data_IF_450178951394
#
_entry.id   IF_450178951394
#
_cell.length_a   1.000
_cell.length_b   1.000
_cell.length_c   1.000
_cell.angle_alpha   90.00
_cell.angle_beta   90.00
_cell.angle_gamma   90.00
#
_symmetry.space_group_name_H-M   'P 1'
#
loop_
_entity.id
_entity.type
_entity.pdbx_description
1 polymer ?
#
# COMPACT_ATOMS: atom_id res chain seq x y z
N UNK A 1 -3.83 -9.70 -12.06
CA UNK A 1 -2.61 -8.90 -12.65
C UNK A 1 -2.48 -7.61 -12.52
N UNK A 2 -3.76 -7.21 -13.05
CA UNK A 2 -4.22 -5.51 -13.01
C UNK A 2 -3.70 -4.54 -11.77
N UNK A 3 -4.75 -5.39 -10.64
CA UNK A 3 -3.78 -4.40 -9.35
C UNK A 3 -2.16 -4.14 -9.10
N UNK A 4 -1.11 -5.33 -9.28
CA UNK A 4 -0.15 -4.79 -9.29
C UNK A 4 0.64 -4.00 -10.53
N UNK A 5 0.07 -4.38 -11.59
CA UNK A 5 0.39 -2.99 -12.77
C UNK A 5 0.21 -1.78 -12.52
N UNK A 6 -0.91 -1.22 -11.54
CA UNK A 6 -1.28 -0.21 -11.42
C UNK A 6 -0.27 0.50 -10.40
N UNK A 7 -0.04 -0.68 -9.24
CA UNK A 7 0.76 -0.13 -8.56
C UNK A 7 2.21 0.29 -9.06
N UNK A 8 2.74 -0.21 -10.19
CA UNK A 8 3.71 -0.50 -10.69
C UNK A 8 3.69 1.01 -11.06
N UNK A 9 2.89 1.27 -11.98
CA UNK A 9 2.52 2.56 -12.53
C UNK A 9 2.62 3.96 -11.73
N UNK A 10 2.10 3.66 -10.27
CA UNK A 10 1.85 4.64 -9.56
C UNK A 10 3.62 5.08 -9.06
N UNK A 11 4.21 4.02 -9.15
CA UNK A 11 5.84 4.13 -8.59
C UNK A 11 6.42 4.71 -9.37
N UNK A 12 6.41 4.80 -10.46
CA UNK A 12 7.17 5.19 -11.52
C UNK A 12 6.32 7.08 -11.48
N UNK A 13 4.93 6.83 -11.37
CA UNK A 13 4.60 8.68 -11.59
C UNK A 13 5.23 9.10 -10.67
N UNK A 14 5.21 8.33 -9.22
CA UNK A 14 6.04 9.21 -7.52
C UNK A 14 7.33 10.03 -7.95
N UNK A 15 8.26 8.50 -9.06
CA UNK A 15 9.65 9.03 -9.29
C UNK A 15 9.22 10.33 -10.33
N UNK A 16 8.86 9.97 -11.19
CA UNK A 16 8.33 11.83 -11.61
C UNK A 16 8.16 12.53 -11.24
N UNK A 17 7.59 12.97 -9.89
CA UNK A 17 7.21 14.12 -8.87
C UNK A 17 5.68 14.16 -9.27
N UNK A 18 5.00 13.34 -10.09
CA UNK A 18 3.42 13.55 -9.79
C UNK A 18 2.70 12.24 -8.78
N UNK A 19 3.24 13.05 -7.16
CA UNK A 19 2.54 12.46 -6.67
C UNK A 19 0.78 12.04 -6.33
N UNK A 20 0.11 13.13 -7.13
CA UNK A 20 -1.08 13.03 -6.79
C UNK A 20 -1.82 11.86 -8.07
N UNK A 21 -1.00 11.89 -9.21
CA UNK A 21 -1.34 10.71 -10.03
C UNK A 21 -1.10 9.29 -9.67
N UNK A 22 -0.04 9.04 -8.75
CA UNK A 22 0.60 8.09 -7.97
C UNK A 22 -0.53 7.56 -7.12
N UNK A 23 -1.10 8.76 -6.41
CA UNK A 23 -1.91 8.71 -5.20
C UNK A 23 -3.53 7.69 -6.05
N UNK A 24 -3.64 8.05 -7.00
CA UNK A 24 -4.96 8.10 -7.91
C UNK A 24 -4.48 6.44 -8.69
N UNK A 25 -3.67 5.94 -8.93
CA UNK A 25 -2.79 4.88 -9.48
C UNK A 25 -3.19 3.69 -7.91
N UNK A 26 -2.12 3.91 -6.81
CA UNK A 26 -2.49 3.40 -5.85
C UNK A 26 -3.81 3.15 -5.28
N UNK A 27 -4.86 4.00 -5.10
CA UNK A 27 -6.37 3.37 -4.83
C UNK A 27 -6.89 2.41 -5.93
N UNK A 28 -6.83 2.95 -7.16
CA UNK A 28 -6.91 1.92 -8.08
C UNK A 28 -6.59 0.47 -7.88
N UNK A 29 -5.47 0.16 -7.88
CA UNK A 29 -4.82 -1.07 -7.66
C UNK A 29 -5.36 -1.47 -6.33
N UNK A 30 -5.77 -0.84 -5.50
CA UNK A 30 -5.98 -1.30 -4.02
C UNK A 30 -7.84 -1.50 -4.10
N UNK A 31 -8.62 -1.08 -5.05
CA UNK A 31 -9.42 -1.33 -4.86
C UNK A 31 -10.19 -2.82 -5.81
N UNK A 32 -9.24 -2.73 -7.24
CA UNK A 32 -8.69 -4.04 -7.83
C UNK A 32 -8.59 -5.20 -6.81
N UNK A 33 -7.84 -4.85 -6.06
CA UNK A 33 -7.05 -5.76 -5.31
C UNK A 33 -8.52 -6.52 -4.20
N UNK A 34 -9.06 -5.69 -3.85
CA UNK A 34 -10.22 -5.97 -3.07
C UNK A 34 -11.40 -6.64 -3.70
N UNK A 35 -11.62 -6.22 -4.60
CA UNK A 35 -12.76 -6.77 -5.50
C UNK A 35 -12.24 -8.46 -5.97
N UNK A 36 -10.72 -8.82 -6.12
CA UNK A 36 -10.34 -9.96 -6.94
C UNK A 36 -10.10 -10.85 -5.38
N UNK A 37 -10.55 -10.12 -3.84
CA UNK A 37 -9.77 -10.89 -2.88
C UNK A 37 -8.70 -11.18 -2.56
N UNK A 38 -8.01 -10.32 -3.37
CA UNK A 38 -6.21 -10.60 -3.86
C UNK A 38 -5.74 -9.77 -2.82
N UNK A 39 -5.32 -10.53 -1.57
CA UNK A 39 -5.06 -9.99 -0.06
C UNK A 39 -3.36 -9.36 0.18
N UNK A 40 -2.64 -10.52 -0.56
CA UNK A 40 -1.22 -9.97 -1.02
C UNK A 40 -0.73 -8.84 -2.21
N UNK A 41 -1.86 -8.92 -3.05
CA UNK A 41 -2.14 -7.39 -3.48
C UNK A 41 -2.82 -6.19 -2.84
N UNK A 42 -3.43 -6.57 -2.57
CA UNK A 42 -4.15 -5.92 -1.59
C UNK A 42 -3.53 -4.80 -0.68
N UNK A 43 -1.87 -5.71 -0.06
CA UNK A 43 -1.21 -5.18 0.84
C UNK A 43 -0.13 -4.57 0.34
N UNK A 44 0.30 -4.79 -1.06
CA UNK A 44 1.19 -4.41 -1.64
C UNK A 44 0.97 -2.90 -2.08
N UNK A 45 -0.06 -2.86 -2.28
CA UNK A 45 -1.33 -1.31 -2.75
C UNK A 45 -1.38 -0.60 -1.55
N UNK A 46 -1.69 -1.01 -0.38
CA UNK A 46 -1.79 -0.27 0.73
C UNK A 46 -0.55 0.21 1.39
N UNK A 47 0.25 -0.68 1.72
CA UNK A 47 2.10 -0.12 1.71
C UNK A 47 2.17 1.00 0.65
N UNK A 48 2.34 0.84 -0.29
CA UNK A 48 2.52 1.84 -1.45
C UNK A 48 1.80 3.01 -1.17
N UNK A 49 0.33 2.81 -1.17
CA UNK A 49 -0.53 4.44 -0.57
C UNK A 49 0.03 4.87 0.99
N UNK A 50 0.51 3.80 1.75
CA UNK A 50 0.21 4.40 2.64
C UNK A 50 2.11 5.13 2.93
N UNK A 51 3.06 4.70 2.35
CA UNK A 51 3.88 5.36 2.35
C UNK A 51 3.75 6.73 1.66
N UNK A 52 2.96 6.96 0.85
CA UNK A 52 3.03 8.07 -0.32
C UNK A 52 2.19 9.07 1.13
N UNK A 53 1.06 8.68 1.34
CA UNK A 53 0.55 9.39 3.04
C UNK A 53 1.50 9.90 3.92
N UNK A 54 2.30 9.03 4.33
CA UNK A 54 3.26 9.31 5.01
C UNK A 54 4.09 10.06 4.74
N UNK A 55 4.85 10.47 3.85
CA UNK A 55 5.89 11.27 2.96
C UNK A 55 4.97 12.70 3.27
N UNK A 56 3.19 12.83 2.68
CA UNK A 56 2.70 13.83 3.05
C UNK A 56 2.07 14.09 4.25
N UNK A 57 2.77 13.99 5.34
CA UNK A 57 2.35 14.13 6.59
C UNK A 57 0.97 13.36 6.79
N UNK A 58 0.46 12.31 6.42
CA UNK A 58 -1.04 12.02 6.82
C UNK A 58 -1.11 10.93 7.34
N UNK A 59 -0.09 10.89 8.64
CA UNK A 59 0.82 9.72 9.16
C UNK A 59 -1.06 8.69 10.03
N UNK A 60 -1.71 9.56 10.48
CA UNK A 60 -3.63 8.53 10.87
C UNK A 60 -3.86 7.91 9.65
N UNK A 61 -4.10 8.82 8.84
CA UNK A 61 -4.67 7.96 7.30
C UNK A 61 -3.90 6.99 6.55
N UNK A 62 -2.77 7.16 7.17
CA UNK A 62 -2.09 5.78 6.28
C UNK A 62 -2.04 4.81 7.16
N UNK A 63 -2.04 4.82 8.41
CA UNK A 63 -2.33 3.58 9.66
C UNK A 63 -3.67 2.89 9.39
N UNK A 64 -4.54 3.91 9.65
CA UNK A 64 -5.71 3.45 9.69
C UNK A 64 -5.93 2.47 7.76
N UNK A 65 -5.56 3.10 7.17
CA UNK A 65 -5.14 2.49 5.53
C UNK A 65 -4.51 0.64 6.00
N UNK A 66 -3.75 0.75 6.23
CA UNK A 66 -2.41 -0.37 6.07
C UNK A 66 -2.88 -1.46 7.61
N UNK A 67 -2.73 -0.47 8.57
CA UNK A 67 -3.39 -2.00 9.59
C UNK A 67 -4.20 -2.96 10.10
N UNK A 68 -5.38 -2.39 9.30
CA UNK A 68 -6.66 -3.88 8.51
C UNK A 68 -6.19 -4.52 8.03
N UNK A 69 -5.21 -4.36 7.18
CA UNK A 69 -5.17 -5.11 5.91
C UNK A 69 -3.54 -6.11 6.52
N UNK A 70 -3.22 -5.19 7.34
CA UNK A 70 -1.82 -6.24 7.95
C UNK A 70 -2.34 -7.37 8.64
N UNK A 71 -3.71 -7.12 9.20
CA UNK A 71 -4.15 -7.67 10.42
C UNK A 71 -4.83 -8.81 10.05
N UNK A 72 -4.98 -9.06 8.86
CA UNK A 72 -6.12 -9.88 8.04
C UNK A 72 -5.09 -11.39 8.15
N UNK A 73 -3.47 -10.66 7.92
CA UNK A 73 -2.69 -12.58 8.10
C UNK A 73 -2.28 -12.82 9.24
N UNK A 74 -2.15 -13.84 9.64
CA UNK A 74 -2.12 -14.65 10.23
C UNK A 74 -1.13 -15.66 10.03
N UNK A 75 0.33 -15.90 9.00
CA UNK A 75 1.09 -16.33 9.03
C UNK A 75 1.73 -15.67 7.75
N UNK A 76 3.12 -16.04 7.50
CA UNK A 76 3.63 -15.59 6.13
C UNK A 76 4.27 -14.09 6.66
N UNK A 77 4.62 -13.82 8.43
CA UNK A 77 5.58 -12.61 9.01
C UNK A 77 6.89 -12.52 8.62
N UNK A 78 7.60 -13.60 8.01
CA UNK A 78 8.76 -13.68 7.64
C UNK A 78 8.99 -13.12 6.51
N UNK A 79 7.94 -13.09 5.69
CA UNK A 79 7.89 -12.79 3.93
C UNK A 79 8.64 -11.30 3.83
N UNK A 80 8.83 -10.59 2.93
CA UNK A 80 9.46 -9.32 2.66
C UNK A 80 8.30 -8.71 2.47
N UNK A 81 7.16 -8.63 2.18
CA UNK A 81 6.07 -8.15 2.00
C UNK A 81 5.17 -7.85 3.19
N UNK A 82 5.35 -8.93 4.16
CA UNK A 82 4.83 -8.68 5.56
C UNK A 82 5.68 -7.89 6.76
N UNK A 83 6.78 -8.03 6.33
CA UNK A 83 7.58 -7.32 6.64
C UNK A 83 7.80 -6.19 6.74
N UNK A 84 7.81 -5.68 5.38
CA UNK A 84 7.77 -4.03 4.86
C UNK A 84 6.42 -3.17 5.69
N UNK A 85 5.47 -3.97 5.55
CA UNK A 85 4.21 -3.80 6.04
C UNK A 85 4.28 -3.37 7.56
N UNK A 86 5.13 -4.25 8.55
CA UNK A 86 5.14 -3.85 9.77
C UNK A 86 6.21 -2.91 10.15
N UNK A 87 7.39 -2.72 9.48
CA UNK A 87 7.98 -1.47 9.39
C UNK A 87 7.37 -0.62 9.35
N UNK A 88 6.78 -0.42 8.74
CA UNK A 88 5.88 0.94 7.98
C UNK A 88 4.81 1.52 9.26
N UNK A 89 4.30 0.04 9.22
CA UNK A 89 3.06 0.81 10.57
C UNK A 89 3.48 1.09 12.10
N UNK A 90 5.33 0.34 12.53
CA UNK A 90 5.98 0.96 13.14
C UNK A 90 6.32 2.55 13.39
N UNK A 91 6.40 2.89 12.12
CA UNK A 91 6.79 4.28 11.85
C UNK A 91 5.57 5.30 11.82
N UNK A 92 4.52 4.58 11.56
CA UNK A 92 3.47 5.19 11.70
C UNK A 92 2.63 5.26 13.58
N UNK A 93 3.26 4.96 14.25
CA UNK A 93 2.76 5.17 15.24
C UNK A 93 3.17 6.34 15.85
#
# INVERSE_FOLDING_TARGET
FAADLNRQKGRLLLRQGQPATAEELYRKALGIAREQEARLWELRAAVSLARLWRDQGRRAAARDLLAPVYGWFTEGFATPDLKEAKSLLDELE
#
